data_IF_011262901328
#
_entry.id   IF_011262901328
#
_cell.length_a   1.000
_cell.length_b   1.000
_cell.length_c   1.000
_cell.angle_alpha   90.00
_cell.angle_beta   90.00
_cell.angle_gamma   90.00
#
_symmetry.space_group_name_H-M   'P 1'
#
loop_
_entity.id
_entity.type
_entity.pdbx_description
1 polymer ?
#
# COMPACT_ATOMS: atom_id res chain seq x y z
N UNK A 1 -17.61 -24.49 0.02
CA UNK A 1 -17.45 -23.31 -1.05
C UNK A 1 -17.62 -21.97 -0.14
N UNK A 2 -16.38 -21.38 -0.11
CA UNK A 2 -16.36 -20.05 0.77
C UNK A 2 -17.84 -19.00 0.75
N UNK A 3 -18.63 -19.25 1.53
CA UNK A 3 -19.84 -18.41 1.19
C UNK A 3 -19.78 -17.01 0.58
N UNK A 4 -20.63 -16.90 0.18
CA UNK A 4 -20.83 -15.46 -0.72
C UNK A 4 -20.84 -14.46 0.55
N UNK A 5 -21.36 -14.91 1.86
CA UNK A 5 -21.62 -14.24 2.95
C UNK A 5 -20.18 -14.16 3.86
N UNK A 6 -19.35 -14.45 3.99
CA UNK A 6 -17.53 -14.65 4.11
C UNK A 6 -17.19 -13.48 3.23
N UNK A 7 -17.42 -13.13 2.34
CA UNK A 7 -17.13 -12.37 1.37
C UNK A 7 -17.86 -10.90 1.30
N UNK A 8 -19.11 -10.81 1.57
CA UNK A 8 -19.98 -9.94 2.12
C UNK A 8 -19.40 -9.53 3.62
N UNK A 9 -18.75 -10.12 4.71
CA UNK A 9 -18.53 -9.71 5.47
C UNK A 9 -17.04 -8.91 5.46
N UNK A 10 -16.11 -9.63 4.85
CA UNK A 10 -14.93 -8.76 4.71
C UNK A 10 -15.35 -7.55 3.77
N UNK A 11 -16.00 -7.62 2.66
CA UNK A 11 -16.65 -6.01 2.19
C UNK A 11 -17.15 -5.06 3.56
N UNK A 12 -18.17 -5.52 4.33
CA UNK A 12 -18.99 -4.74 4.84
C UNK A 12 -17.67 -4.26 6.10
N UNK A 13 -17.25 -4.72 6.57
CA UNK A 13 -15.83 -4.46 7.43
C UNK A 13 -15.04 -3.52 7.04
N UNK A 14 -14.41 -4.04 5.81
CA UNK A 14 -13.62 -3.22 5.33
C UNK A 14 -14.17 -1.89 4.58
N UNK A 15 -15.77 -1.69 3.94
CA UNK A 15 -16.25 -0.70 3.74
C UNK A 15 -16.29 0.47 4.86
N UNK A 16 -17.27 -0.20 6.17
CA UNK A 16 -17.11 0.87 7.49
C UNK A 16 -16.43 1.13 8.00
N UNK A 17 -14.83 0.41 8.12
CA UNK A 17 -13.78 0.99 8.80
C UNK A 17 -13.21 2.10 7.36
N UNK A 18 -13.62 1.82 6.29
CA UNK A 18 -12.70 2.66 5.08
C UNK A 18 -14.05 3.92 5.21
N UNK A 19 -15.27 3.92 5.24
CA UNK A 19 -16.12 5.30 5.44
C UNK A 19 -15.99 5.72 6.70
N UNK A 20 -15.37 5.34 7.92
CA UNK A 20 -15.35 6.27 8.97
C UNK A 20 -14.23 6.27 8.94
N UNK A 21 -12.62 5.97 8.45
CA UNK A 21 -11.51 6.56 8.11
C UNK A 21 -11.95 8.11 7.13
N UNK A 22 -13.06 8.59 6.49
CA UNK A 22 -13.26 9.81 5.75
C UNK A 22 -13.06 10.36 6.74
N UNK A 23 -13.38 10.38 7.71
CA UNK A 23 -13.69 11.64 9.09
C UNK A 23 -12.18 11.85 9.65
N UNK A 24 -11.26 11.58 9.56
CA UNK A 24 -9.72 11.60 9.59
C UNK A 24 -8.80 12.42 9.59
N UNK A 25 -9.45 12.88 7.97
CA UNK A 25 -8.59 13.83 7.55
C UNK A 25 -7.15 13.21 6.71
N UNK A 26 -6.92 12.29 6.56
CA UNK A 26 -5.66 11.54 6.42
C UNK A 26 -5.99 11.29 4.76
N UNK A 27 -4.40 11.27 4.28
CA UNK A 27 -4.93 11.39 2.58
C UNK A 27 -5.37 9.91 2.60
N UNK A 28 -5.58 9.24 1.36
CA UNK A 28 -5.98 7.87 0.80
C UNK A 28 -6.35 7.24 2.40
N UNK A 29 -7.08 7.82 3.55
CA UNK A 29 -7.41 7.35 4.62
C UNK A 29 -8.31 6.17 4.39
N UNK A 30 -9.80 6.01 3.24
CA UNK A 30 -10.02 4.78 2.54
C UNK A 30 -9.60 3.59 2.38
N UNK A 31 -8.42 3.41 1.47
CA UNK A 31 -8.10 2.81 1.36
C UNK A 31 -7.20 1.57 2.90
N UNK A 32 -6.65 2.68 3.67
CA UNK A 32 -5.96 2.38 4.90
C UNK A 32 -7.10 1.61 5.87
N UNK A 33 -8.34 2.22 5.61
CA UNK A 33 -9.30 1.94 6.76
C UNK A 33 -10.04 0.42 6.33
N UNK A 34 -10.01 0.46 4.89
CA UNK A 34 -10.50 -0.98 4.23
C UNK A 34 -9.81 -2.17 4.26
N UNK A 35 -8.28 -1.62 4.43
CA UNK A 35 -7.33 -2.66 4.61
C UNK A 35 -7.54 -3.15 6.09
N UNK A 36 -7.65 -2.19 7.13
CA UNK A 36 -7.78 -2.39 8.03
C UNK A 36 -8.90 -2.90 8.86
N UNK A 37 -10.05 -3.10 8.28
CA UNK A 37 -11.26 -3.03 8.44
C UNK A 37 -11.68 -5.04 7.95
N UNK A 38 -10.95 -5.18 6.98
CA UNK A 38 -10.64 -6.79 6.21
C UNK A 38 -9.40 -7.59 7.27
N UNK A 39 -8.25 -6.52 7.40
CA UNK A 39 -7.21 -7.66 7.94
C UNK A 39 -7.78 -8.25 9.45
N UNK A 40 -8.70 -6.89 10.37
CA UNK A 40 -9.03 -7.65 11.41
C UNK A 40 -10.14 -8.58 11.09
N UNK A 41 -11.00 -8.81 10.51
CA UNK A 41 -11.69 -9.46 10.37
C UNK A 41 -10.36 -10.88 9.89
N UNK A 42 -10.13 -10.60 8.84
CA UNK A 42 -9.12 -12.06 8.76
C UNK A 42 -8.06 -12.73 9.69
N UNK A 43 -7.72 -11.49 10.43
CA UNK A 43 -6.97 -12.03 11.73
C UNK A 43 -7.45 -12.81 12.56
N UNK A 44 -9.12 -12.47 12.90
CA UNK A 44 -9.71 -13.14 14.08
C UNK A 44 -9.64 -14.51 13.85
N UNK A 45 -9.56 -15.00 12.47
CA UNK A 45 -9.38 -16.50 12.48
C UNK A 45 -10.49 -17.26 12.55
N UNK A 46 -11.88 -16.64 12.49
CA UNK A 46 -13.38 -16.97 12.90
C UNK A 46 -14.04 -17.51 11.53
N UNK A 47 -13.38 -16.53 10.31
CA UNK A 47 -14.00 -16.63 8.49
C UNK A 47 -12.67 -17.17 8.13
N UNK A 48 -12.71 -18.55 7.09
CA UNK A 48 -12.10 -18.51 6.09
C UNK A 48 -11.84 -17.35 5.24
N UNK A 49 -10.20 -17.51 4.74
CA UNK A 49 -10.64 -16.15 3.67
C UNK A 49 -11.00 -16.18 2.93
N UNK A 50 -11.57 -14.74 2.28
CA UNK A 50 -12.27 -14.76 1.07
C UNK A 50 -11.66 -15.00 -0.25
N UNK A 51 -12.40 -15.96 -0.95
CA UNK A 51 -12.00 -16.27 -2.42
C UNK A 51 -12.92 -15.16 -3.00
N UNK A 52 -11.80 -14.06 -3.90
CA UNK A 52 -12.44 -13.59 -4.99
C UNK A 52 -13.05 -13.88 -6.42
N UNK A 53 -13.69 -13.55 -7.11
CA UNK A 53 -14.03 -14.25 -8.94
C UNK A 53 -12.63 -13.85 -9.25
N UNK A 54 -11.89 -15.00 -10.30
CA UNK A 54 -10.76 -14.54 -11.33
C UNK A 54 -11.40 -13.47 -11.71
N UNK A 55 -10.11 -11.95 -12.18
CA UNK A 55 -10.29 -10.95 -12.91
C UNK A 55 -10.88 -9.60 -11.87
N UNK A 56 -11.36 -10.17 -10.70
CA UNK A 56 -11.69 -8.99 -9.96
C UNK A 56 -10.61 -7.83 -9.99
N UNK A 57 -9.24 -8.63 -8.99
CA UNK A 57 -8.22 -7.52 -9.22
C UNK A 57 -7.76 -6.76 -10.03
N UNK A 58 -7.75 -7.65 -11.58
CA UNK A 58 -7.02 -6.97 -12.80
C UNK A 58 -8.05 -5.59 -13.25
N UNK A 59 -9.68 -6.23 -13.26
CA UNK A 59 -10.31 -4.81 -12.93
C UNK A 59 -10.62 -3.93 -11.85
N UNK A 60 -10.28 -3.32 -10.68
CA UNK A 60 -9.77 -3.07 -9.81
C UNK A 60 -8.12 -1.80 -10.03
N UNK A 61 -7.24 -2.77 -10.51
CA UNK A 61 -6.46 -2.10 -11.05
C UNK A 61 -6.30 -1.52 -12.21
N UNK A 62 -6.76 -1.88 -13.29
CA UNK A 62 -7.40 -1.17 -14.55
C UNK A 62 -8.32 0.23 -13.68
N UNK A 63 -9.21 -0.13 -13.20
CA UNK A 63 -10.03 1.17 -12.51
C UNK A 63 -8.94 2.12 -11.89
N UNK A 64 -8.27 1.74 -10.95
CA UNK A 64 -7.55 2.97 -10.10
C UNK A 64 -6.32 3.41 -11.21
N UNK A 65 -5.45 2.55 -12.06
CA UNK A 65 -4.79 2.98 -12.81
C UNK A 65 -5.58 3.82 -13.85
N UNK A 66 -6.96 3.64 -14.52
CA UNK A 66 -7.51 4.56 -14.86
C UNK A 66 -7.64 6.32 -14.21
N UNK A 67 -8.22 5.85 -13.40
CA UNK A 67 -8.16 7.29 -12.36
C UNK A 67 -7.48 8.15 -12.32
N UNK A 68 -5.96 7.76 -11.83
CA UNK A 68 -4.94 7.95 -11.57
C UNK A 68 -4.41 8.46 -12.99
N UNK A 69 -4.51 8.07 -14.20
CA UNK A 69 -3.97 8.37 -15.15
C UNK A 69 -4.74 9.79 -16.27
N UNK A 70 -6.15 9.60 -15.58
CA UNK A 70 -7.05 11.00 -15.89
C UNK A 70 -6.38 12.07 -15.47
N UNK A 71 -5.67 11.90 -14.32
CA UNK A 71 -5.42 12.97 -13.78
C UNK A 71 -4.15 13.49 -14.47
N UNK A 72 -3.42 13.02 -15.42
CA UNK A 72 -2.15 13.20 -16.10
C UNK A 72 -2.22 13.98 -16.84
N UNK A 73 -2.63 15.34 -16.84
CA UNK A 73 -2.56 16.49 -17.56
C UNK A 73 -1.48 17.14 -18.33
N UNK A 74 -1.80 17.87 -19.85
CA UNK A 74 -0.10 18.50 -20.08
C UNK A 74 1.00 19.36 -19.34
N UNK A 75 0.39 20.14 -18.28
CA UNK A 75 1.03 20.48 -17.11
C UNK A 75 1.86 19.34 -16.35
N UNK A 76 0.86 18.49 -16.16
CA UNK A 76 1.52 17.59 -15.21
C UNK A 76 3.02 16.82 -16.80
N UNK A 77 2.95 16.68 -17.89
CA UNK A 77 3.55 16.52 -18.63
C UNK A 77 4.83 17.37 -18.37
N UNK A 78 4.60 18.58 -18.25
CA UNK A 78 5.91 19.81 -18.45
C UNK A 78 6.57 19.74 -17.47
N UNK A 79 5.56 19.41 -16.21
CA UNK A 79 6.15 19.48 -14.74
C UNK A 79 7.27 18.20 -14.83
N UNK A 80 6.35 17.07 -15.31
CA UNK A 80 7.60 15.70 -15.57
C UNK A 80 9.08 16.24 -15.86
N UNK A 81 8.76 16.68 -17.35
CA UNK A 81 10.17 17.23 -17.97
C UNK A 81 11.15 18.06 -17.07
N UNK A 82 10.63 18.66 -15.89
CA UNK A 82 11.27 19.34 -14.57
C UNK A 82 11.97 18.13 -14.02
N UNK A 83 10.77 17.44 -13.68
CA UNK A 83 11.35 16.16 -12.45
C UNK A 83 11.60 15.21 -12.59
N UNK A 84 12.06 15.07 -13.91
CA UNK A 84 12.76 13.03 -14.34
C UNK A 84 13.60 13.45 -13.68
N UNK A 85 14.97 14.35 -13.26
CA UNK A 85 16.18 13.85 -12.82
C UNK A 85 15.64 13.55 -11.22
N UNK A 86 15.11 14.31 -10.38
CA UNK A 86 14.42 14.13 -9.12
C UNK A 86 14.14 12.58 -9.02
N UNK A 87 13.18 12.69 -10.00
CA UNK A 87 12.23 11.61 -9.84
C UNK A 87 12.94 9.97 -10.31
N UNK A 88 14.61 9.90 -11.18
CA UNK A 88 15.24 9.01 -11.03
C UNK A 88 15.89 8.91 -9.97
N UNK A 89 16.46 9.89 -8.86
CA UNK A 89 17.21 9.71 -8.19
C UNK A 89 16.52 9.41 -6.93
N UNK A 90 15.37 10.06 -6.92
CA UNK A 90 15.05 9.45 -5.54
C UNK A 90 14.00 7.40 -5.86
N UNK A 91 13.86 7.17 -7.24
CA UNK A 91 13.80 6.00 -7.20
C UNK A 91 14.71 4.97 -6.93
N UNK A 92 15.90 5.51 -7.56
CA UNK A 92 17.13 4.49 -7.38
C UNK A 92 17.70 4.41 -6.27
N UNK A 93 17.62 6.02 -5.18
CA UNK A 93 17.99 5.86 -3.68
C UNK A 93 16.31 5.24 -2.78
N UNK A 94 15.23 4.90 -3.16
CA UNK A 94 14.60 3.89 -2.61
C UNK A 94 14.71 2.59 -2.59
N UNK A 95 15.22 2.04 -4.05
CA UNK A 95 15.67 0.67 -4.29
C UNK A 95 16.87 0.32 -3.63
N UNK A 96 17.53 1.16 -3.73
CA UNK A 96 19.15 0.72 -2.81
C UNK A 96 18.72 0.63 -1.57
N UNK A 97 18.38 2.05 -0.54
CA UNK A 97 17.79 1.86 0.62
C UNK A 97 16.85 0.75 1.22
N UNK A 98 15.85 0.43 0.23
CA UNK A 98 14.88 -1.39 0.07
C UNK A 98 15.68 -1.87 0.14
N UNK A 99 16.65 -2.48 -0.35
CA UNK A 99 17.35 -3.28 -0.45
C UNK A 99 18.80 -3.33 1.05
N UNK A 100 19.21 -2.63 1.07
CA UNK A 100 19.67 -2.48 2.28
C UNK A 100 18.96 -2.87 3.33
N UNK A 101 17.78 -2.25 3.62
CA UNK A 101 17.23 -2.13 5.04
C UNK A 101 16.61 -3.70 4.87
N UNK A 102 15.99 -4.09 3.59
CA UNK A 102 15.35 -5.66 3.79
C UNK A 102 16.42 -6.69 4.07
N UNK A 103 17.86 -6.36 3.56
CA UNK A 103 19.54 -8.00 3.85
C UNK A 103 18.98 -7.09 5.35
N UNK A 104 19.20 -6.16 5.87
CA UNK A 104 19.59 -5.76 6.97
C UNK A 104 18.47 -6.06 8.03
N UNK A 105 17.33 -6.14 8.21
CA UNK A 105 16.44 -6.63 8.70
C UNK A 105 16.17 -8.03 9.18
N UNK A 106 16.67 -8.69 7.77
CA UNK A 106 16.43 -10.31 7.51
C UNK A 106 17.56 -10.73 8.01
N UNK A 107 18.65 -10.07 8.47
CA UNK A 107 19.65 -10.57 9.45
C UNK A 107 19.42 -10.56 10.84
N UNK A 108 18.98 -9.30 10.78
CA UNK A 108 18.55 -8.69 12.57
C UNK A 108 17.70 -9.48 12.90
N UNK A 109 16.48 -9.38 12.27
CA UNK A 109 15.24 -10.64 13.16
C UNK A 109 14.86 -12.18 12.57
N UNK A 110 15.95 -12.50 11.42
CA UNK A 110 16.05 -13.53 11.19
C UNK A 110 14.92 -13.99 9.85
N UNK A 111 13.56 -13.39 9.69
CA UNK A 111 12.89 -13.12 8.79
C UNK A 111 13.73 -13.67 7.27
N UNK A 112 12.81 -14.46 6.54
CA UNK A 112 13.01 -15.23 5.14
C UNK A 112 13.69 -13.47 3.91
N UNK A 113 14.57 -13.80 3.80
CA UNK A 113 15.60 -12.78 2.73
C UNK A 113 14.51 -11.94 1.46
N UNK A 114 13.57 -13.55 1.06
CA UNK A 114 12.54 -12.46 -0.36
C UNK A 114 11.31 -12.09 0.77
N UNK A 115 11.43 -12.53 1.52
CA UNK A 115 10.25 -11.45 2.48
C UNK A 115 10.07 -10.45 2.84
N UNK A 116 11.73 -10.36 3.19
CA UNK A 116 12.04 -8.57 3.65
C UNK A 116 12.32 -8.07 2.60
N UNK A 117 13.18 -8.39 1.77
CA UNK A 117 13.93 -7.32 0.36
C UNK A 117 12.44 -7.39 0.04
N UNK A 118 11.60 -8.22 -0.40
CA UNK A 118 10.00 -7.55 -1.50
C UNK A 118 9.19 -6.60 -0.44
N UNK A 119 9.20 -6.36 0.89
CA UNK A 119 8.70 -6.09 2.05
C UNK A 119 8.97 -4.71 1.98
N UNK A 120 10.22 -4.33 1.69
CA UNK A 120 11.03 -3.31 2.26
C UNK A 120 11.27 -2.60 0.90
N UNK A 121 11.32 -3.18 -0.88
CA UNK A 121 11.34 -2.91 -1.99
C UNK A 121 10.21 -1.39 -2.07
N UNK A 122 10.14 -0.37 -2.94
CA UNK A 122 9.25 0.50 -2.47
C UNK A 122 8.47 -0.31 -4.03
N UNK A 123 7.04 0.21 -3.92
CA UNK A 123 6.19 -0.36 -4.63
C UNK A 123 4.50 -0.52 -4.47
N UNK A 124 3.69 -0.98 -4.84
CA UNK A 124 2.11 -0.91 -4.34
C UNK A 124 2.19 -2.50 -4.04
N UNK A 125 1.21 -2.17 -2.84
CA UNK A 125 0.90 -3.57 -2.02
C UNK A 125 0.45 -4.73 -2.98
N UNK A 126 -0.05 -4.68 -4.08
CA UNK A 126 -0.37 -4.96 -4.94
C UNK A 126 0.59 -6.47 -5.92
N UNK A 127 1.18 -5.23 -6.22
CA UNK A 127 2.78 -5.60 -7.50
C UNK A 127 3.15 -6.26 -6.73
N UNK A 128 4.14 -6.21 -4.90
CA UNK A 128 4.84 -6.72 -4.70
C UNK A 128 4.78 -7.89 -3.89
N UNK A 129 2.81 -8.34 -3.74
CA UNK A 129 2.65 -9.33 -3.39
C UNK A 129 2.58 -10.73 -4.41
N UNK A 130 2.30 -10.10 -5.40
CA UNK A 130 2.04 -11.22 -6.44
C UNK A 130 3.55 -11.50 -6.64
N UNK A 131 4.68 -10.74 -6.95
CA UNK A 131 5.75 -11.25 -7.08
C UNK A 131 6.07 -11.79 -6.10
N UNK A 132 5.75 -11.39 -4.49
CA UNK A 132 6.23 -12.58 -3.84
C UNK A 132 5.27 -13.96 -3.70
N UNK A 133 3.86 -13.84 -4.48
CA UNK A 133 3.39 -15.39 -4.50
C UNK A 133 4.03 -16.08 -5.39
N UNK A 134 5.00 -15.66 -6.36
CA UNK A 134 5.88 -16.47 -7.06
C UNK A 134 6.84 -17.65 -6.30
N UNK A 135 6.80 -17.24 -5.09
CA UNK A 135 7.92 -17.55 -4.11
C UNK A 135 6.84 -18.06 -2.95
N UNK A 136 5.99 -18.12 -3.25
CA UNK A 136 5.10 -18.64 -1.72
C UNK A 136 5.07 -17.57 -0.60
N UNK A 137 5.55 -16.55 -0.42
CA UNK A 137 5.48 -15.70 0.46
C UNK A 137 4.49 -14.30 0.39
N UNK A 138 3.75 -14.37 -0.85
CA UNK A 138 3.02 -13.70 -1.11
C UNK A 138 1.80 -12.90 -0.11
N UNK A 139 1.48 -13.52 0.82
CA UNK A 139 0.37 -13.22 2.47
C UNK A 139 1.49 -12.10 3.10
N UNK A 140 2.61 -12.59 3.26
CA UNK A 140 3.92 -12.26 4.35
C UNK A 140 4.05 -10.48 4.04
N UNK A 141 4.21 -10.57 2.52
CA UNK A 141 4.62 -9.24 1.96
C UNK A 141 3.60 -8.60 1.74
N UNK A 142 2.07 -9.12 1.46
CA UNK A 142 1.03 -7.75 1.85
C UNK A 142 0.85 -7.53 2.68
N UNK A 143 1.29 -8.35 4.16
CA UNK A 143 1.27 -7.81 5.14
C UNK A 143 2.04 -6.35 5.79
N UNK A 144 3.06 -6.61 5.29
CA UNK A 144 4.44 -5.78 5.33
C UNK A 144 4.32 -4.51 4.72
N UNK A 145 3.45 -4.38 2.89
CA UNK A 145 2.99 -3.22 2.36
C UNK A 145 2.13 -2.93 3.21
N UNK A 146 1.37 -3.82 3.93
CA UNK A 146 0.18 -3.16 4.62
C UNK A 146 0.31 -2.05 5.98
N UNK A 147 0.91 -2.81 6.35
CA UNK A 147 1.73 -1.87 7.78
C UNK A 147 2.57 -0.49 7.37
N UNK A 148 3.10 -0.83 6.06
CA UNK A 148 3.76 0.42 5.61
C UNK A 148 3.41 1.71 5.30
N UNK A 149 1.74 1.10 4.71
CA UNK A 149 0.90 2.20 3.95
C UNK A 149 0.25 2.69 4.66
N UNK A 150 -0.25 1.84 6.41
CA UNK A 150 -0.85 2.96 7.44
C UNK A 150 0.33 3.51 8.11
N UNK A 151 1.01 3.76 8.32
CA UNK A 151 2.59 3.78 8.74
C UNK A 151 3.12 5.14 8.08
N UNK A 152 3.19 5.39 6.84
CA UNK A 152 4.06 6.37 5.70
C UNK A 152 2.33 7.17 5.90
N UNK A 153 1.35 6.59 5.64
CA UNK A 153 -0.08 7.69 6.07
C UNK A 153 -0.15 8.53 6.93
N UNK A 154 0.12 7.80 8.29
CA UNK A 154 0.18 8.59 9.71
C UNK A 154 1.70 9.81 9.92
N UNK A 155 2.75 8.84 9.58
CA UNK A 155 4.06 9.72 9.83
C UNK A 155 4.45 10.72 9.24
N UNK A 156 4.15 10.52 7.41
CA UNK A 156 4.81 11.41 6.39
C UNK A 156 4.30 12.59 6.71
N UNK A 157 2.59 12.98 7.05
CA UNK A 157 2.09 14.34 6.67
C UNK A 157 2.67 15.31 8.24
N UNK A 158 2.76 14.05 9.85
CA UNK A 158 3.07 14.71 10.86
C UNK A 158 4.87 15.05 10.37
N UNK A 159 5.27 14.24 10.07
CA UNK A 159 7.24 14.88 9.82
C UNK A 159 7.07 16.03 8.70
N UNK A 160 6.11 15.98 7.68
CA UNK A 160 6.20 17.09 6.46
C UNK A 160 5.92 18.46 7.61
N UNK A 161 5.01 18.53 8.54
CA UNK A 161 4.36 19.56 8.97
C UNK A 161 5.73 20.43 10.02
N UNK A 162 6.12 19.33 10.66
CA UNK A 162 7.45 19.64 11.61
C UNK A 162 8.50 20.50 10.97
N UNK A 163 8.88 19.78 9.79
CA UNK A 163 10.37 19.79 9.52
C UNK A 163 10.04 21.28 7.84
N UNK A 164 8.81 21.03 7.96
CA UNK A 164 8.18 22.35 6.37
C UNK A 164 7.80 23.16 7.29
N UNK A 165 8.39 24.31 8.51
CA UNK A 165 7.65 25.40 8.97
C UNK A 165 6.47 26.25 7.84
N UNK A 166 5.34 26.22 8.98
CA UNK A 166 4.18 27.13 7.94
C UNK A 166 3.96 28.23 7.42
N UNK A 167 4.71 28.64 6.27
CA UNK A 167 5.37 29.73 5.32
C UNK A 167 4.24 29.08 4.53
N UNK A 168 2.84 29.19 4.86
CA UNK A 168 1.61 29.00 3.61
C UNK A 168 0.51 29.29 4.70
N UNK A 169 0.14 30.82 4.28
CA UNK A 169 -1.03 31.31 5.40
C UNK A 169 -0.80 32.94 5.00
N UNK A 170 -0.82 33.28 4.20
CA UNK A 170 -0.92 34.19 3.01
C UNK A 170 -1.59 34.31 2.09
#
# INVERSE_FOLDING_TARGET
>A
MPSLATLALYLLAGTAIGLLALFSGIPAAPLAGALLGAGIVSMSGQLEPATWPQGTRTVLEISIGTVIGTGLTRASLEQLQLLWKPAILITLALVLTGLVVGLWTSRLLGIDPIVALLGAAPGGISGMSLVGAEFGVGAAVAALHAVRLITVLLVLPLVVRLIVPSTAGS
#
